data_IF_916619703535
#
_entry.id   IF_916619703535
#
_cell.length_a   1.000
_cell.length_b   1.000
_cell.length_c   1.000
_cell.angle_alpha   90.00
_cell.angle_beta   90.00
_cell.angle_gamma   90.00
#
_symmetry.space_group_name_H-M   'P 1'
#
loop_
_entity.id
_entity.type
_entity.pdbx_description
1 polymer ?
#
# COMPACT_ATOMS: atom_id res chain seq x y z
N UNK A 1 20.96 8.53 -33.52
CA UNK A 1 22.18 8.01 -32.02
C UNK A 1 21.80 8.47 -31.06
N UNK A 2 21.48 7.86 -30.32
CA UNK A 2 21.39 7.59 -28.73
C UNK A 2 22.80 7.81 -28.23
N UNK A 3 22.98 8.63 -27.09
CA UNK A 3 24.21 8.81 -25.99
C UNK A 3 24.30 7.78 -25.04
N UNK A 4 23.64 6.44 -25.43
CA UNK A 4 23.25 5.43 -24.82
C UNK A 4 22.00 4.49 -25.03
N UNK A 5 22.21 3.22 -25.07
CA UNK A 5 21.80 2.38 -24.93
C UNK A 5 21.46 1.14 -23.81
N UNK A 6 20.34 0.65 -22.93
CA UNK A 6 19.89 0.30 -22.33
C UNK A 6 18.55 -0.67 -22.12
N UNK A 7 18.65 -1.81 -22.17
CA UNK A 7 18.12 -3.29 -22.52
C UNK A 7 17.37 -3.59 -21.07
N UNK A 8 15.77 -3.85 -21.04
CA UNK A 8 15.02 -4.69 -20.27
C UNK A 8 14.15 -5.68 -20.56
N UNK A 9 14.57 -6.41 -20.07
CA UNK A 9 13.93 -8.22 -20.09
C UNK A 9 12.68 -8.18 -19.50
N UNK A 10 11.31 -7.76 -20.06
CA UNK A 10 10.25 -7.78 -19.23
C UNK A 10 9.51 -8.96 -18.49
N UNK A 11 10.37 -10.15 -18.80
CA UNK A 11 10.25 -10.92 -18.47
C UNK A 11 10.67 -11.81 -16.83
N UNK A 12 11.63 -11.28 -16.91
CA UNK A 12 12.48 -10.66 -15.53
C UNK A 12 11.84 -10.25 -14.62
N UNK A 13 10.36 -9.50 -14.84
CA UNK A 13 10.25 -8.71 -13.81
C UNK A 13 9.26 -9.49 -12.96
N UNK A 14 9.20 -8.96 -11.44
CA UNK A 14 8.41 -9.76 -10.29
C UNK A 14 7.74 -8.56 -9.32
N UNK A 15 6.45 -9.45 -9.37
CA UNK A 15 5.79 -8.57 -8.68
C UNK A 15 6.63 -7.77 -7.17
N UNK A 16 6.65 -6.29 -7.23
CA UNK A 16 7.87 -5.79 -5.84
C UNK A 16 7.40 -4.55 -5.05
N UNK A 17 7.73 -4.02 -4.47
CA UNK A 17 7.62 -2.85 -3.58
C UNK A 17 8.47 -2.07 -3.37
N UNK A 18 8.48 -0.96 -3.36
CA UNK A 18 10.20 -0.19 -2.90
C UNK A 18 10.07 0.41 -1.45
N UNK A 19 10.99 0.73 -1.05
CA UNK A 19 10.81 0.64 0.89
C UNK A 19 12.34 0.30 1.64
N UNK A 20 11.85 0.86 2.33
CA UNK A 20 11.44 1.42 3.60
C UNK A 20 11.43 2.93 3.33
N UNK A 21 12.65 3.42 2.86
CA UNK A 21 12.61 5.07 2.73
C UNK A 21 13.28 4.88 1.60
N UNK A 22 13.35 5.12 0.54
CA UNK A 22 13.97 5.54 -0.67
C UNK A 22 12.95 4.56 -1.88
N UNK A 23 12.90 5.14 -2.83
CA UNK A 23 12.27 5.04 -4.32
C UNK A 23 12.77 3.84 -5.53
N UNK A 24 14.04 3.61 -5.21
CA UNK A 24 14.92 2.61 -5.92
C UNK A 24 15.21 1.88 -5.11
N UNK A 25 14.91 1.41 -3.66
CA UNK A 25 14.99 0.40 -2.90
C UNK A 25 13.93 -0.67 -3.27
N UNK A 26 14.03 -1.24 -4.27
CA UNK A 26 13.19 -2.13 -4.56
C UNK A 26 13.48 -3.58 -4.25
N UNK A 27 12.16 -4.02 -3.69
CA UNK A 27 11.98 -5.51 -3.07
C UNK A 27 10.85 -6.06 -3.41
N UNK A 28 11.50 -7.47 -4.28
CA UNK A 28 10.30 -8.56 -4.63
C UNK A 28 9.30 -8.43 -3.42
N UNK A 29 8.14 -8.99 -3.51
CA UNK A 29 6.98 -9.10 -2.60
C UNK A 29 7.44 -10.49 -2.03
N UNK A 30 8.17 -11.41 -2.48
CA UNK A 30 8.01 -12.90 -1.41
C UNK A 30 9.22 -12.49 -0.83
N UNK A 31 10.03 -11.65 -0.85
CA UNK A 31 11.10 -11.18 -0.07
C UNK A 31 10.71 -10.29 0.87
N UNK A 32 9.64 -9.48 1.02
CA UNK A 32 8.97 -8.71 1.84
C UNK A 32 9.41 -8.48 3.43
N UNK A 33 8.87 -9.89 3.59
CA UNK A 33 8.66 -9.92 4.75
C UNK A 33 10.34 -9.76 5.65
N UNK A 34 11.24 -10.74 5.03
CA UNK A 34 12.20 -11.10 5.42
C UNK A 34 13.65 -9.63 5.39
N UNK A 35 12.87 -8.84 4.12
CA UNK A 35 13.77 -7.92 4.49
C UNK A 35 13.51 -7.09 5.33
N UNK A 36 12.05 -6.70 5.42
CA UNK A 36 11.54 -6.09 6.61
C UNK A 36 11.86 -6.21 8.20
N UNK A 37 12.44 -7.36 8.58
CA UNK A 37 12.46 -7.84 9.86
C UNK A 37 14.06 -7.64 10.55
N UNK A 38 14.93 -8.10 8.43
CA UNK A 38 16.40 -7.79 8.78
C UNK A 38 16.02 -6.21 8.89
N UNK A 39 15.61 -5.52 8.31
CA UNK A 39 15.68 -3.63 8.38
C UNK A 39 15.37 -3.35 9.98
N UNK A 40 14.36 -3.97 10.87
CA UNK A 40 13.96 -3.84 12.42
C UNK A 40 15.40 -3.51 12.98
N UNK A 41 16.61 -4.63 12.82
CA UNK A 41 17.55 -4.28 13.53
C UNK A 41 19.05 -3.47 13.25
N UNK A 42 18.74 -3.73 12.05
CA UNK A 42 19.84 -3.12 11.08
C UNK A 42 20.32 -1.45 11.14
N UNK A 43 21.71 -1.18 11.18
CA UNK A 43 22.09 0.10 11.35
C UNK A 43 21.15 0.55 11.06
N UNK A 44 20.51 1.84 11.90
CA UNK A 44 20.20 3.17 11.31
C UNK A 44 20.73 3.48 10.39
N UNK A 45 19.93 3.90 8.95
CA UNK A 45 20.17 4.14 7.41
C UNK A 45 18.87 3.84 6.70
N UNK A 46 19.09 3.57 5.68
CA UNK A 46 18.41 3.73 4.93
C UNK A 46 17.18 2.57 4.76
N UNK A 47 18.48 1.62 4.66
CA UNK A 47 17.82 0.07 4.78
C UNK A 47 17.92 -0.52 6.32
N UNK A 48 17.67 0.28 7.82
CA UNK A 48 17.84 -0.01 9.13
C UNK A 48 16.99 1.00 10.01
N UNK A 49 16.60 0.34 11.38
CA UNK A 49 15.91 1.11 11.61
C UNK A 49 16.50 1.30 12.99
N UNK A 50 17.50 0.49 13.26
CA UNK A 50 18.34 0.23 14.68
C UNK A 50 17.79 0.09 16.15
N UNK A 51 17.02 -0.89 15.95
CA UNK A 51 16.38 -1.04 17.38
C UNK A 51 17.02 -2.95 17.45
N UNK A 52 17.15 -2.96 18.94
CA UNK A 52 17.52 -4.13 19.57
C UNK A 52 16.12 -5.17 19.28
N UNK A 53 16.96 -6.69 19.50
CA UNK A 53 16.12 -7.85 19.13
C UNK A 53 14.76 -7.57 20.32
N UNK A 54 14.86 -7.20 21.04
CA UNK A 54 14.13 -7.16 22.46
C UNK A 54 13.24 -6.27 21.81
N UNK A 55 13.60 -4.47 21.29
CA UNK A 55 12.34 -3.52 20.79
C UNK A 55 11.83 -4.07 19.57
N UNK A 56 12.59 -5.11 18.62
CA UNK A 56 11.83 -5.81 17.44
C UNK A 56 10.62 -6.36 17.87
N UNK A 57 10.29 -6.71 19.12
CA UNK A 57 9.58 -7.74 19.68
C UNK A 57 8.35 -7.03 20.52
N UNK A 58 8.64 -5.31 20.47
CA UNK A 58 7.35 -4.64 21.37
C UNK A 58 6.16 -4.56 20.20
N UNK A 59 4.91 -4.71 20.85
CA UNK A 59 3.57 -4.30 20.67
C UNK A 59 2.92 -2.98 21.62
N UNK A 60 2.14 -2.90 21.36
CA UNK A 60 1.36 -1.67 22.20
C UNK A 60 0.06 -1.61 21.82
N UNK A 61 -0.74 -1.93 23.38
CA UNK A 61 -2.37 -2.08 23.15
C UNK A 61 -2.95 -0.42 22.95
N UNK A 62 -3.88 -0.72 22.33
CA UNK A 62 -4.81 0.72 21.85
C UNK A 62 -6.37 0.46 22.09
N UNK A 63 -6.81 1.30 22.57
CA UNK A 63 -8.06 1.40 22.58
C UNK A 63 -8.56 2.07 21.24
N UNK A 64 -9.40 1.56 20.77
CA UNK A 64 -10.48 2.30 19.84
C UNK A 64 -12.14 2.01 19.50
N UNK A 65 -12.83 2.68 19.48
CA UNK A 65 -14.17 2.58 19.89
C UNK A 65 -14.63 1.74 20.83
N UNK A 66 -13.94 1.44 22.39
CA UNK A 66 -14.12 0.39 23.47
C UNK A 66 -13.77 -0.99 22.72
N UNK A 67 -12.73 -1.19 21.80
CA UNK A 67 -12.11 -2.54 21.57
C UNK A 67 -10.63 -2.22 21.78
N UNK A 68 -10.26 -3.30 22.43
CA UNK A 68 -8.71 -3.22 22.38
C UNK A 68 -8.08 -3.55 20.91
N UNK A 69 -7.08 -3.39 20.67
CA UNK A 69 -6.27 -3.57 19.31
C UNK A 69 -4.68 -3.84 20.31
N UNK A 70 -4.01 -4.63 19.57
CA UNK A 70 -2.28 -4.92 20.05
C UNK A 70 -1.60 -4.39 18.42
N UNK A 71 -1.18 -3.19 18.21
CA UNK A 71 -0.17 -3.19 17.17
C UNK A 71 1.18 -3.57 17.59
N UNK A 72 2.09 -4.48 16.55
CA UNK A 72 3.27 -4.64 16.48
C UNK A 72 3.85 -4.10 15.24
N UNK A 73 5.31 -3.94 15.07
CA UNK A 73 6.15 -4.02 14.31
C UNK A 73 6.08 -4.73 12.93
N UNK A 74 5.43 -3.99 11.82
CA UNK A 74 5.03 -4.32 10.86
C UNK A 74 4.15 -4.02 9.78
N UNK A 75 2.76 -3.94 10.89
CA UNK A 75 1.10 -3.95 11.06
C UNK A 75 1.46 -2.46 10.04
N UNK A 76 0.20 -2.51 9.20
CA UNK A 76 -0.34 -1.66 7.96
C UNK A 76 -1.51 -0.26 8.98
N UNK A 77 -0.66 0.62 9.07
CA UNK A 77 -1.81 1.70 9.77
C UNK A 77 -2.26 2.95 8.62
N UNK A 78 -1.63 2.75 7.54
CA UNK A 78 -2.10 3.49 6.19
C UNK A 78 -2.05 2.54 4.98
N UNK A 79 -3.43 2.24 4.16
CA UNK A 79 -3.21 1.90 2.98
C UNK A 79 -3.79 2.89 2.03
N UNK A 80 -3.07 3.81 1.57
CA UNK A 80 -3.78 4.85 0.32
C UNK A 80 -4.06 3.98 -1.25
N UNK A 81 -5.10 4.11 -1.63
CA UNK A 81 -4.98 4.06 -3.56
C UNK A 81 -4.41 5.54 -4.03
N UNK A 82 -3.27 6.01 -3.85
CA UNK A 82 -3.20 7.11 -4.57
C UNK A 82 -2.36 7.23 -5.45
N UNK A 83 -1.82 8.93 -5.34
CA UNK A 83 -0.55 9.58 -6.51
C UNK A 83 -1.27 9.14 -8.41
N UNK A 84 -1.24 10.09 -8.88
CA UNK A 84 -1.04 10.09 -11.13
C UNK A 84 -0.71 8.65 -11.32
N UNK A 85 0.80 8.47 -10.73
CA UNK A 85 1.38 7.50 -11.29
C UNK A 85 0.78 6.26 -11.49
N UNK A 86 -0.91 5.76 -10.74
CA UNK A 86 -1.15 4.68 -10.64
C UNK A 86 -2.81 4.48 -11.04
N UNK A 87 -3.17 5.84 -10.11
CA UNK A 87 -4.66 6.39 -10.74
C UNK A 87 -4.87 6.61 -11.97
N UNK A 88 -4.14 7.16 -12.31
CA UNK A 88 -4.36 7.48 -14.73
C UNK A 88 -4.13 5.99 -15.33
N UNK A 89 -3.79 4.88 -14.46
CA UNK A 89 -3.93 3.44 -15.03
C UNK A 89 -4.84 2.84 -14.85
N UNK A 90 -5.98 2.78 -15.91
CA UNK A 90 -7.48 1.47 -15.63
C UNK A 90 -7.22 -0.05 -15.17
N UNK A 91 -6.00 -0.43 -15.75
CA UNK A 91 -5.39 -2.06 -15.76
C UNK A 91 -5.32 -2.32 -14.20
N UNK A 92 -4.96 -1.52 -13.53
CA UNK A 92 -4.06 -1.20 -11.82
C UNK A 92 -5.56 -1.14 -10.79
N UNK A 93 -6.22 0.02 -11.26
CA UNK A 93 -7.44 0.67 -10.77
C UNK A 93 -8.18 -0.94 -10.25
N UNK A 94 -8.93 -1.12 -11.95
CA UNK A 94 -9.62 -1.95 -12.08
C UNK A 94 -9.27 -3.63 -11.41
N UNK A 95 -8.04 -3.74 -11.55
CA UNK A 95 -7.54 -4.90 -10.75
C UNK A 95 -7.59 -4.92 -9.17
N UNK A 96 -7.12 -3.52 -8.46
CA UNK A 96 -7.69 -3.49 -7.18
C UNK A 96 -8.95 -3.62 -7.09
N UNK A 97 -10.05 -2.83 -7.64
CA UNK A 97 -11.48 -3.35 -7.43
C UNK A 97 -12.25 -4.92 -7.77
N UNK A 98 -10.89 -5.30 -8.47
CA UNK A 98 -11.76 -7.15 -8.73
C UNK A 98 -10.68 -7.52 -7.26
N UNK A 99 -9.59 -7.28 -7.18
CA UNK A 99 -8.90 -8.12 -5.79
C UNK A 99 -10.14 -7.44 -4.52
N UNK A 100 -10.29 -6.39 -4.12
CA UNK A 100 -11.31 -6.50 -3.42
C UNK A 100 -12.68 -6.94 -3.37
N UNK A 101 -13.10 -6.99 -4.67
CA UNK A 101 -14.53 -7.92 -4.78
C UNK A 101 -14.34 -9.48 -4.62
N UNK A 102 -13.36 -9.79 -4.98
CA UNK A 102 -12.77 -11.50 -4.26
C UNK A 102 -12.65 -11.26 -2.80
N UNK A 103 -11.74 -10.19 -2.20
CA UNK A 103 -11.60 -10.12 -0.55
C UNK A 103 -12.64 -10.43 -0.21
N UNK A 104 -14.20 -9.24 -0.39
CA UNK A 104 -15.72 -9.31 0.03
C UNK A 104 -16.36 -10.63 -0.25
N UNK A 105 -15.95 -10.80 -1.67
CA UNK A 105 -16.77 -12.16 -1.76
C UNK A 105 -16.11 -13.60 -0.71
N UNK A 106 -14.96 -13.58 -0.44
CA UNK A 106 -14.37 -14.14 0.79
C UNK A 106 -14.34 -14.13 2.14
N UNK A 107 -15.29 -13.58 2.22
CA UNK A 107 -15.60 -12.33 3.75
C UNK A 107 -14.47 -12.11 4.14
N UNK A 108 -13.35 -11.71 3.78
CA UNK A 108 -12.08 -10.55 4.37
C UNK A 108 -12.83 -9.21 4.64
N UNK A 109 -11.99 -8.70 5.78
CA UNK A 109 -12.20 -7.25 6.15
C UNK A 109 -10.80 -6.83 6.23
N UNK A 110 -11.23 -5.43 6.37
CA UNK A 110 -9.93 -4.61 7.01
C UNK A 110 -9.73 -4.16 8.25
N UNK A 111 -8.44 -4.41 8.87
CA UNK A 111 -8.86 -4.12 10.57
C UNK A 111 -9.05 -2.56 10.55
N UNK A 112 -10.33 -2.21 11.80
CA UNK A 112 -10.82 -0.83 11.53
C UNK A 112 -9.68 0.42 12.08
N UNK A 113 -8.55 -0.34 12.71
CA UNK A 113 -7.23 1.06 12.61
C UNK A 113 -6.63 1.20 11.66
N UNK A 114 -6.94 0.78 10.48
CA UNK A 114 -6.28 0.73 9.19
C UNK A 114 -6.75 2.14 8.34
N UNK A 115 -5.80 3.21 8.36
CA UNK A 115 -6.46 4.32 7.93
C UNK A 115 -6.29 3.77 6.19
N UNK A 116 -7.68 3.56 5.44
CA UNK A 116 -7.65 3.56 4.03
C UNK A 116 -8.09 4.35 3.06
N UNK A 117 -7.91 4.81 2.24
CA UNK A 117 -8.21 5.96 1.38
C UNK A 117 -7.94 4.99 -0.33
N UNK A 118 -9.08 6.20 -0.75
CA UNK A 118 -8.73 6.24 -2.24
C UNK A 118 -8.66 7.50 -2.76
N UNK A 119 -7.61 8.25 -4.05
CA UNK A 119 -7.81 9.46 -4.10
C UNK A 119 -7.23 9.81 -5.67
N UNK A 120 -8.07 9.39 -6.54
CA UNK A 120 -8.06 9.52 -8.09
C UNK A 120 -7.63 10.86 -8.31
N UNK A 121 -6.61 10.74 -9.53
CA UNK A 121 -6.21 11.78 -9.95
C UNK A 121 -7.32 12.40 -11.26
N UNK A 122 -8.38 11.98 -11.20
CA UNK A 122 -9.80 12.19 -12.10
C UNK A 122 -11.05 12.02 -12.23
N UNK A 123 -11.98 12.08 -11.97
CA UNK A 123 -13.29 12.12 -11.73
C UNK A 123 -13.85 10.10 -13.08
N UNK A 124 -12.74 10.52 -14.23
CA UNK A 124 -12.66 9.21 -15.13
C UNK A 124 -12.68 7.68 -14.01
N UNK A 125 -11.77 7.71 -13.49
CA UNK A 125 -11.28 6.83 -13.02
C UNK A 125 -12.48 6.37 -11.89
N UNK A 126 -13.68 7.38 -11.06
CA UNK A 126 -14.68 6.75 -10.14
C UNK A 126 -15.91 6.28 -11.29
N UNK A 127 -15.79 6.57 -12.75
CA UNK A 127 -16.67 6.48 -13.52
C UNK A 127 -16.43 5.20 -14.07
N UNK A 128 -15.65 4.53 -14.03
CA UNK A 128 -14.66 3.16 -14.74
C UNK A 128 -15.42 1.96 -13.45
N UNK A 129 -15.25 2.71 -12.21
CA UNK A 129 -15.12 1.65 -11.20
C UNK A 129 -16.55 1.45 -10.96
N UNK A 130 -17.56 2.46 -10.87
CA UNK A 130 -19.02 2.59 -10.77
C UNK A 130 -19.86 1.46 -11.88
N UNK A 131 -19.81 1.54 -13.07
CA UNK A 131 -19.83 1.53 -14.08
C UNK A 131 -19.35 -0.37 -14.28
N UNK A 132 -18.23 -0.64 -13.53
CA UNK A 132 -17.65 -2.04 -13.20
C UNK A 132 -18.24 -2.75 -12.12
N UNK A 133 -19.12 -1.97 -11.48
CA UNK A 133 -19.84 -2.27 -10.32
C UNK A 133 -18.93 -3.27 -8.67
N UNK A 134 -17.71 -2.40 -9.39
CA UNK A 134 -16.31 -2.32 -8.55
C UNK A 134 -16.18 -1.56 -7.00
N UNK A 135 -16.76 -0.11 -7.25
CA UNK A 135 -17.27 0.31 -6.26
C UNK A 135 -17.44 0.51 -4.54
N UNK A 136 -19.07 -0.21 -4.55
CA UNK A 136 -19.21 -0.87 -3.97
C UNK A 136 -18.77 -1.98 -2.70
N UNK A 137 -17.46 -2.87 -3.58
CA UNK A 137 -16.45 -3.88 -2.80
C UNK A 137 -15.02 -3.07 -2.40
N UNK A 138 -15.01 -1.34 -2.86
CA UNK A 138 -13.83 -0.83 -2.36
C UNK A 138 -14.07 -0.35 -1.34
N UNK A 139 -15.43 0.43 -1.15
CA UNK A 139 -15.79 0.97 -0.40
C UNK A 139 -15.73 -0.02 1.00
N UNK A 140 -16.31 -1.42 0.95
CA UNK A 140 -16.78 -2.46 2.16
C UNK A 140 -15.79 -2.14 2.62
N UNK A 141 -13.93 -2.29 1.51
CA UNK A 141 -12.78 -2.60 2.37
C UNK A 141 -11.93 -0.98 2.90
N UNK A 142 -13.03 -0.66 2.79
CA UNK A 142 -12.91 0.97 3.34
C UNK A 142 -11.74 2.39 2.28
N UNK A 143 -11.66 2.08 1.42
CA UNK A 143 -11.35 2.37 0.32
C UNK A 143 -12.05 3.36 -0.44
N UNK A 144 -13.13 4.25 0.13
CA UNK A 144 -14.02 5.42 -0.26
C UNK A 144 -13.35 6.61 -0.83
N UNK A 145 -13.57 7.15 -2.02
CA UNK A 145 -13.12 8.13 -2.78
C UNK A 145 -13.36 9.16 -1.75
N UNK A 146 -11.90 9.66 -0.93
CA UNK A 146 -11.31 10.95 0.01
C UNK A 146 -11.33 12.03 -0.83
N UNK A 147 -10.91 11.93 -1.92
CA UNK A 147 -10.96 13.56 -2.89
C UNK A 147 -10.05 13.25 -3.99
N UNK A 148 -9.98 13.99 -5.00
CA UNK A 148 -9.76 13.92 -6.35
C UNK A 148 -8.10 15.01 -6.23
N UNK A 149 -7.20 14.27 -6.31
CA UNK A 149 -6.05 15.35 -5.98
C UNK A 149 -4.88 14.29 -4.93
N UNK A 150 -3.44 15.29 -4.92
CA UNK A 150 -2.37 14.20 -4.74
C UNK A 150 -2.65 13.76 -3.00
N UNK A 151 -3.41 14.22 -2.03
CA UNK A 151 -3.65 13.39 -0.86
C UNK A 151 -2.13 13.26 -0.20
N UNK A 152 -2.15 11.71 0.15
CA UNK A 152 -1.31 10.82 0.83
C UNK A 152 0.30 10.76 -0.28
N UNK A 153 -0.14 11.18 -1.37
CA UNK A 153 1.24 11.29 -2.51
C UNK A 153 2.13 12.81 -2.28
N UNK A 154 1.60 13.59 -1.66
CA UNK A 154 2.55 14.58 -1.57
C UNK A 154 2.57 14.65 0.36
N UNK A 155 2.19 13.71 0.99
CA UNK A 155 2.66 13.50 2.52
C UNK A 155 1.05 14.19 3.40
N UNK A 156 -0.06 14.77 2.18
CA UNK A 156 -1.28 14.95 2.92
C UNK A 156 -1.88 14.12 3.21
N UNK A 157 -1.53 13.33 4.08
CA UNK A 157 -2.33 11.84 5.14
C UNK A 157 -3.76 12.36 6.11
N UNK A 158 -3.23 13.75 6.41
CA UNK A 158 -4.93 14.28 6.99
C UNK A 158 -5.94 13.24 7.73
#
# INVERSE_FOLDING_TARGET
SYTTEIGLDLSKVVPSVAGPKRPHDRIPVSDLQKEFNKSLTHKVGFHGFGLSDEQAKTTADFDLNGETFTLKHGDVVIAAITSCTNTSNPAVMIGAGLVCKKAVEKGLTVEPFVKTSLAPGSHVVTSYLDRSGLSPFLDQLGFNTVGYGCTSCIGNFG
#
